data_IF_339774739000
#
_entry.id   IF_339774739000
#
_cell.length_a   1.000
_cell.length_b   1.000
_cell.length_c   1.000
_cell.angle_alpha   90.00
_cell.angle_beta   90.00
_cell.angle_gamma   90.00
#
_symmetry.space_group_name_H-M   'P 1'
#
loop_
_entity.id
_entity.type
_entity.pdbx_description
1 polymer ?
#
# COMPACT_ATOMS: atom_id res chain seq x y z
N UNK A 1 59.83 -30.30 22.36
CA UNK A 1 59.33 -29.34 21.39
C UNK A 1 57.67 -29.90 21.29
N UNK A 2 56.84 -28.75 21.68
CA UNK A 2 54.99 -29.48 21.67
C UNK A 2 55.05 -29.44 19.89
N UNK A 3 54.17 -30.26 19.67
CA UNK A 3 53.48 -30.87 18.99
C UNK A 3 52.19 -30.25 18.93
N UNK A 4 51.85 -28.77 18.27
CA UNK A 4 50.53 -28.54 18.08
C UNK A 4 49.65 -29.34 16.88
N UNK A 5 48.65 -29.95 16.96
CA UNK A 5 48.13 -30.83 16.01
C UNK A 5 46.52 -30.19 16.73
N UNK A 6 45.97 -29.12 16.08
CA UNK A 6 44.66 -28.73 16.67
C UNK A 6 43.64 -29.31 16.16
N UNK A 7 42.63 -29.65 16.88
CA UNK A 7 41.49 -30.95 16.48
C UNK A 7 40.71 -30.20 15.58
N UNK A 8 40.09 -30.96 14.25
CA UNK A 8 39.31 -30.69 13.68
C UNK A 8 37.96 -30.42 13.96
N UNK A 9 37.75 -30.76 15.42
CA UNK A 9 36.73 -30.14 16.17
C UNK A 9 36.11 -29.32 16.62
N UNK A 10 37.55 -28.06 16.92
CA UNK A 10 36.86 -26.65 17.11
C UNK A 10 36.29 -25.75 15.77
N UNK A 11 36.60 -26.29 14.40
CA UNK A 11 35.91 -25.55 13.69
C UNK A 11 34.43 -25.79 13.14
N UNK A 12 33.80 -26.91 13.35
CA UNK A 12 33.02 -27.25 13.39
C UNK A 12 32.06 -27.04 14.37
N UNK A 13 32.83 -26.88 15.58
CA UNK A 13 31.77 -25.98 16.50
C UNK A 13 31.78 -24.19 16.65
N UNK A 14 33.06 -23.77 16.00
CA UNK A 14 32.30 -22.27 15.60
C UNK A 14 31.97 -22.14 14.26
N UNK A 15 31.56 -22.65 13.53
CA UNK A 15 30.60 -22.60 12.20
C UNK A 15 29.04 -23.20 12.87
N UNK A 16 29.00 -23.95 14.10
CA UNK A 16 27.35 -23.81 14.07
C UNK A 16 27.11 -22.58 14.64
N UNK A 17 27.85 -22.30 15.53
CA UNK A 17 27.59 -20.86 16.25
C UNK A 17 27.65 -19.51 15.44
N UNK A 18 28.06 -19.44 13.99
CA UNK A 18 27.92 -18.28 13.65
C UNK A 18 26.77 -18.71 12.74
N UNK A 19 26.08 -19.86 12.17
CA UNK A 19 24.69 -19.82 11.86
C UNK A 19 23.65 -19.66 12.61
N UNK A 20 23.87 -19.80 14.17
CA UNK A 20 22.65 -19.53 14.60
C UNK A 20 22.45 -17.81 15.10
N UNK A 21 23.51 -17.19 15.00
CA UNK A 21 23.69 -15.49 14.61
C UNK A 21 22.61 -15.39 13.80
N UNK A 22 22.79 -16.06 12.36
CA UNK A 22 22.36 -15.15 11.45
C UNK A 22 20.36 -15.10 11.58
N UNK A 23 19.76 -16.13 12.29
CA UNK A 23 18.14 -16.52 12.33
C UNK A 23 17.58 -15.76 13.11
N UNK A 24 18.00 -14.72 13.64
CA UNK A 24 17.19 -14.22 14.69
C UNK A 24 16.69 -12.44 14.18
N UNK A 25 15.74 -12.02 12.89
CA UNK A 25 15.78 -11.07 12.04
C UNK A 25 14.18 -11.19 12.92
N UNK A 26 14.53 -10.91 14.06
CA UNK A 26 12.90 -10.39 14.42
C UNK A 26 12.64 -9.15 14.27
N UNK A 27 11.96 -9.28 13.21
CA UNK A 27 10.89 -8.00 12.39
C UNK A 27 9.93 -7.40 13.69
N UNK A 28 10.47 -6.58 14.29
CA UNK A 28 9.90 -5.74 15.27
C UNK A 28 8.83 -4.32 14.32
N UNK A 29 8.05 -5.10 14.00
CA UNK A 29 6.79 -4.83 12.93
C UNK A 29 5.96 -3.91 14.53
N UNK A 30 6.37 -2.48 14.17
CA UNK A 30 5.46 -1.67 15.07
C UNK A 30 3.66 -1.73 14.48
N UNK A 31 2.66 -2.55 15.83
CA UNK A 31 1.75 -2.69 15.39
C UNK A 31 1.34 -1.18 15.68
N UNK A 32 0.82 -1.09 14.04
CA UNK A 32 0.08 0.52 13.92
C UNK A 32 -1.31 -0.20 14.19
N UNK A 33 -1.80 0.83 15.03
CA UNK A 33 -2.71 0.32 15.99
C UNK A 33 -4.48 0.42 14.89
N UNK A 34 -4.64 -0.55 13.97
CA UNK A 34 -5.58 -0.16 12.85
C UNK A 34 -6.98 -0.21 13.78
N UNK A 35 -7.61 0.83 14.47
CA UNK A 35 -8.79 1.10 14.25
C UNK A 35 -9.50 1.00 13.52
N UNK A 36 -10.70 -0.24 13.33
CA UNK A 36 -11.57 -0.63 12.48
C UNK A 36 -12.55 0.80 12.66
N UNK A 37 -12.07 2.18 12.03
CA UNK A 37 -13.34 3.15 11.81
C UNK A 37 -13.76 2.95 9.80
N UNK A 38 -14.74 3.14 9.83
CA UNK A 38 -14.92 3.51 8.26
C UNK A 38 -14.52 4.91 7.65
N UNK A 39 -13.29 5.18 7.65
CA UNK A 39 -12.74 6.60 7.06
C UNK A 39 -13.01 6.26 5.69
N UNK A 40 -14.60 6.85 5.45
CA UNK A 40 -14.35 7.76 4.20
C UNK A 40 -13.40 8.52 3.48
N UNK A 41 -12.78 9.48 4.13
CA UNK A 41 -11.53 9.75 3.59
C UNK A 41 -10.26 9.59 4.39
N UNK A 42 -9.07 9.89 3.45
CA UNK A 42 -7.52 9.88 3.90
C UNK A 42 -7.21 11.26 3.85
N UNK A 43 -6.89 11.63 5.10
CA UNK A 43 -6.48 13.09 5.19
C UNK A 43 -4.92 12.89 5.76
N UNK A 44 -3.84 13.82 5.33
CA UNK A 44 -2.85 14.27 5.65
C UNK A 44 -2.53 15.75 5.11
N UNK A 45 -0.77 16.12 6.15
CA UNK A 45 -0.43 17.22 6.06
C UNK A 45 -0.57 17.95 4.48
N UNK A 46 -0.17 16.77 3.45
CA UNK A 46 0.24 17.11 2.40
C UNK A 46 -1.58 16.95 1.47
N UNK A 47 -2.28 15.80 1.76
CA UNK A 47 -2.92 15.52 0.45
C UNK A 47 -4.91 14.94 1.17
N UNK A 48 -5.20 15.33 0.99
CA UNK A 48 -6.92 14.92 0.85
C UNK A 48 -7.63 13.77 0.19
N UNK A 49 -7.62 12.56 0.31
CA UNK A 49 -8.15 11.86 -0.06
C UNK A 49 -9.97 11.39 0.11
N UNK A 50 -10.29 11.31 -1.21
CA UNK A 50 -11.83 10.94 -0.87
C UNK A 50 -12.46 9.84 -1.81
N UNK A 51 -13.48 9.07 -1.53
CA UNK A 51 -14.21 7.93 -2.29
C UNK A 51 -15.30 8.29 -2.48
N UNK A 52 -15.85 8.08 -4.00
CA UNK A 52 -16.70 7.81 -4.52
C UNK A 52 -16.72 6.50 -5.07
N UNK A 53 -17.92 5.61 -4.56
CA UNK A 53 -17.79 4.10 -4.88
C UNK A 53 -19.59 4.46 -5.53
N UNK A 54 -19.26 4.24 -7.41
CA UNK A 54 -19.54 4.15 -8.31
C UNK A 54 -20.05 2.37 -8.78
N UNK A 55 -21.15 2.10 -9.36
CA UNK A 55 -21.48 0.49 -9.85
C UNK A 55 -20.41 -0.14 -10.43
N UNK A 56 -19.81 0.72 -11.43
CA UNK A 56 -18.65 0.12 -12.23
C UNK A 56 -17.28 0.42 -11.92
N UNK A 57 -16.99 1.31 -10.82
CA UNK A 57 -15.69 2.00 -10.92
C UNK A 57 -15.86 2.77 -9.82
N UNK A 58 -14.82 2.96 -8.81
CA UNK A 58 -14.14 3.67 -7.76
C UNK A 58 -13.82 5.33 -8.15
N UNK A 59 -14.54 6.02 -8.23
CA UNK A 59 -13.71 7.76 -7.84
C UNK A 59 -12.61 7.99 -7.09
N UNK A 60 -11.81 8.28 -7.43
CA UNK A 60 -10.75 9.13 -6.22
C UNK A 60 -10.98 10.03 -6.51
N UNK A 61 -11.30 11.03 -5.30
CA UNK A 61 -11.05 12.80 -5.66
C UNK A 61 -9.69 13.05 -4.47
N UNK A 62 -8.90 13.62 -5.13
CA UNK A 62 -7.35 13.93 -4.56
C UNK A 62 -7.28 15.93 -4.44
N UNK A 63 -7.31 15.91 -3.29
CA UNK A 63 -6.96 17.91 -2.87
C UNK A 63 -6.08 17.81 -1.91
N UNK A 64 -4.91 18.58 -2.77
CA UNK A 64 -3.35 18.84 -1.97
C UNK A 64 -3.20 20.33 -1.55
N UNK A 65 -2.47 20.01 -0.54
CA UNK A 65 -2.27 21.50 -0.04
C UNK A 65 -1.92 22.73 -1.04
N UNK A 66 -0.61 21.86 -2.32
CA UNK A 66 0.01 22.60 -2.48
C UNK A 66 -0.41 22.19 -4.20
N UNK A 67 0.54 23.17 -4.89
CA UNK A 67 0.33 22.42 -6.05
C UNK A 67 1.12 21.38 -6.63
N UNK A 68 0.16 20.29 -7.37
CA UNK A 68 0.57 18.75 -7.31
C UNK A 68 1.28 18.67 -8.72
N UNK A 69 2.74 18.08 -8.87
CA UNK A 69 3.58 17.96 -10.46
C UNK A 69 3.98 16.11 -9.97
N UNK A 70 3.37 15.50 -9.15
CA UNK A 70 4.07 14.36 -8.68
C UNK A 70 3.31 13.50 -10.02
N UNK A 71 3.37 12.43 -9.54
CA UNK A 71 2.56 10.94 -9.96
C UNK A 71 1.36 10.10 -9.07
N UNK A 72 0.31 10.66 -9.52
CA UNK A 72 -0.68 8.99 -8.78
C UNK A 72 -1.38 8.16 -10.12
N UNK A 73 -1.25 7.37 -9.00
CA UNK A 73 -1.65 5.92 -10.06
C UNK A 73 -2.44 5.14 -8.95
N UNK A 74 -3.38 4.00 -9.46
CA UNK A 74 -4.07 2.83 -8.94
C UNK A 74 -3.31 2.06 -9.59
N UNK A 75 -3.27 1.01 -8.76
CA UNK A 75 -2.03 -0.22 -9.05
C UNK A 75 -1.40 -0.60 -9.40
N UNK A 76 -0.68 -0.57 -11.10
CA UNK A 76 0.23 -1.07 -11.54
C UNK A 76 0.60 0.64 -11.90
N UNK A 77 1.68 1.16 -11.89
CA UNK A 77 2.20 2.65 -12.44
C UNK A 77 2.18 2.59 -14.19
N UNK A 78 2.00 1.81 -15.09
CA UNK A 78 1.66 1.92 -16.18
C UNK A 78 0.23 1.53 -16.44
N UNK A 79 -0.07 1.04 -15.57
CA UNK A 79 -1.49 1.05 -15.76
C UNK A 79 -2.89 2.33 -16.60
N UNK A 80 -3.65 2.15 -17.48
CA UNK A 80 -4.12 3.50 -17.72
C UNK A 80 -4.78 4.36 -16.50
N UNK A 81 -4.82 3.70 -15.37
CA UNK A 81 -5.69 4.39 -14.05
C UNK A 81 -4.28 5.64 -13.46
N UNK A 82 -3.51 5.92 -13.80
CA UNK A 82 -2.44 6.93 -13.71
C UNK A 82 -2.66 8.21 -14.50
N UNK A 83 -2.14 9.46 -13.66
CA UNK A 83 -1.96 10.87 -13.60
C UNK A 83 -0.84 11.60 -13.53
N UNK A 84 -0.28 12.79 -14.46
CA UNK A 84 0.92 13.36 -14.00
C UNK A 84 0.15 14.53 -13.19
N UNK A 85 0.33 15.14 -12.28
CA UNK A 85 0.04 16.77 -11.63
C UNK A 85 0.68 17.45 -12.74
N UNK A 86 -0.15 18.94 -13.39
CA UNK A 86 0.09 20.19 -13.84
C UNK A 86 0.28 21.00 -12.91
N UNK A 87 -0.14 20.75 -11.62
CA UNK A 87 -0.15 22.21 -10.63
C UNK A 87 -1.28 22.57 -10.15
N UNK A 88 -2.16 21.56 -10.83
CA UNK A 88 -3.55 22.20 -10.22
C UNK A 88 -3.68 21.44 -8.44
N UNK A 89 -4.59 21.57 -7.39
CA UNK A 89 -4.47 21.39 -6.32
C UNK A 89 -5.70 20.42 -6.46
N UNK A 90 -6.42 20.25 -7.04
CA UNK A 90 -7.54 19.02 -7.03
C UNK A 90 -7.70 18.34 -8.38
N UNK A 91 -7.28 17.29 -8.55
CA UNK A 91 -7.66 16.09 -9.53
C UNK A 91 -8.96 15.10 -8.97
N UNK A 92 -9.11 14.45 -9.72
CA UNK A 92 -10.17 13.17 -9.76
C UNK A 92 -9.55 11.68 -10.57
N UNK A 93 -9.47 10.80 -10.33
CA UNK A 93 -8.52 9.03 -10.72
C UNK A 93 -9.91 8.44 -10.88
N UNK A 94 -10.50 8.24 -12.57
CA UNK A 94 -11.30 7.08 -12.07
C UNK A 94 -10.61 5.11 -12.29
N UNK A 95 -11.00 4.33 -11.25
CA UNK A 95 -9.95 3.19 -11.21
C UNK A 95 -11.30 2.17 -11.55
N UNK A 96 -11.36 1.78 -12.48
CA UNK A 96 -12.29 0.52 -12.57
C UNK A 96 -12.49 -0.63 -12.27
N UNK A 97 -13.54 -0.98 -11.80
CA UNK A 97 -13.64 -2.33 -11.05
C UNK A 97 -12.95 -3.46 -11.81
N UNK A 98 -13.19 -3.87 -12.95
CA UNK A 98 -12.61 -4.44 -13.98
C UNK A 98 -11.21 -4.43 -14.53
N UNK A 99 -10.40 -3.30 -14.31
CA UNK A 99 -8.96 -2.86 -14.87
C UNK A 99 -8.20 -2.16 -13.79
N UNK A 100 -7.25 -1.69 -14.03
CA UNK A 100 -5.88 -1.36 -13.20
C UNK A 100 -5.53 -2.19 -11.99
N UNK A 101 -5.48 -3.66 -12.03
CA UNK A 101 -5.34 -4.47 -10.88
C UNK A 101 -6.51 -4.54 -9.81
N UNK A 102 -7.76 -4.19 -10.07
CA UNK A 102 -8.96 -3.90 -9.13
C UNK A 102 -9.38 -5.28 -8.80
N UNK A 103 -9.17 -5.99 -7.61
CA UNK A 103 -9.44 -6.80 -7.32
C UNK A 103 -11.00 -7.01 -6.62
N UNK A 104 -11.88 -7.89 -6.82
CA UNK A 104 -12.73 -8.26 -6.21
C UNK A 104 -13.13 -9.28 -4.73
N UNK A 105 -13.30 -8.77 -3.73
CA UNK A 105 -12.85 -9.05 -2.24
C UNK A 105 -14.00 -9.79 -1.85
N UNK A 106 -14.77 -11.42 -2.34
CA UNK A 106 -15.62 -11.94 -1.63
C UNK A 106 -15.17 -12.48 -0.05
N UNK A 107 -15.87 -12.95 0.53
CA UNK A 107 -17.51 -12.98 0.11
C UNK A 107 -18.05 -11.52 0.72
N UNK A 108 -17.33 -10.18 1.08
CA UNK A 108 -17.95 -9.19 1.30
C UNK A 108 -18.67 -8.19 0.69
N UNK A 109 -18.67 -8.47 -1.05
CA UNK A 109 -18.58 -7.86 -2.20
C UNK A 109 -18.28 -6.60 -2.24
N UNK A 110 -17.01 -6.53 -2.43
CA UNK A 110 -15.87 -5.24 -2.01
C UNK A 110 -14.85 -5.05 -3.10
N UNK A 111 -14.44 -4.05 -3.14
CA UNK A 111 -13.59 -4.07 -4.71
C UNK A 111 -12.91 -3.03 -3.91
N UNK A 112 -11.72 -3.42 -3.80
CA UNK A 112 -10.29 -2.59 -3.90
C UNK A 112 -9.20 -2.71 -5.06
N UNK A 113 -7.94 -1.84 -4.52
CA UNK A 113 -6.70 -1.57 -5.18
C UNK A 113 -5.65 -0.80 -4.40
N UNK A 114 -4.70 -0.63 -5.11
CA UNK A 114 -3.65 0.27 -4.23
C UNK A 114 -3.89 1.77 -4.79
N UNK A 115 -3.88 2.59 -4.59
CA UNK A 115 -3.97 4.20 -4.72
C UNK A 115 -1.85 4.36 -4.03
N UNK A 116 -1.33 4.79 -5.71
CA UNK A 116 0.06 5.42 -5.05
C UNK A 116 0.08 7.06 -5.31
N UNK A 117 0.58 7.75 -4.44
CA UNK A 117 0.70 8.84 -4.39
C UNK A 117 2.22 9.33 -4.33
N UNK A 118 3.05 9.97 -5.43
CA UNK A 118 4.31 10.16 -5.39
C UNK A 118 4.50 11.68 -5.92
N UNK A 119 5.21 12.26 -4.86
CA UNK A 119 5.48 13.66 -5.04
C UNK A 119 6.12 13.76 -5.77
N UNK A 120 7.53 12.80 -5.68
CA UNK A 120 8.33 13.89 -6.70
C UNK A 120 8.30 13.07 -8.47
N UNK A 121 8.75 13.93 -9.83
CA UNK A 121 7.70 12.96 -10.85
C UNK A 121 8.69 11.75 -10.98
N UNK A 122 10.06 11.54 -10.95
CA UNK A 122 10.26 10.16 -11.38
C UNK A 122 11.07 9.20 -10.31
N UNK A 123 11.17 10.10 -9.04
CA UNK A 123 11.85 8.78 -8.11
C UNK A 123 10.77 8.83 -6.86
N UNK A 124 10.34 7.62 -6.61
CA UNK A 124 10.19 7.02 -5.21
C UNK A 124 10.40 7.61 -4.00
N UNK A 125 10.14 8.67 -3.19
CA UNK A 125 11.01 8.71 -1.94
C UNK A 125 10.38 8.68 -0.67
N UNK A 126 10.93 8.78 0.46
CA UNK A 126 10.56 8.94 1.92
C UNK A 126 9.48 10.11 1.76
N UNK A 127 7.94 9.15 2.29
CA UNK A 127 6.97 10.66 2.11
C UNK A 127 6.43 10.49 0.93
N UNK A 128 6.17 9.55 -0.02
CA UNK A 128 5.38 8.89 -0.93
C UNK A 128 4.32 8.41 0.16
N UNK A 129 2.87 8.43 -0.37
CA UNK A 129 1.44 8.02 0.24
C UNK A 129 0.93 7.06 -0.55
N UNK A 130 1.34 5.67 -0.04
CA UNK A 130 0.82 4.40 -0.69
C UNK A 130 -0.75 3.94 0.32
N UNK A 131 -1.93 3.82 -0.23
CA UNK A 131 -2.86 3.64 0.55
C UNK A 131 -3.71 2.50 -0.21
N UNK A 132 -4.74 1.41 0.74
CA UNK A 132 -5.71 0.79 -0.26
C UNK A 132 -6.65 1.67 0.11
N UNK A 133 -7.35 1.29 -1.24
CA UNK A 133 -8.47 2.39 -1.66
C UNK A 133 -9.40 0.70 -1.14
N UNK A 134 -11.12 0.93 -1.12
CA UNK A 134 -11.64 -0.02 -0.76
C UNK A 134 -13.05 0.44 -1.05
N UNK A 135 -14.06 0.05 -1.84
CA UNK A 135 -15.67 0.20 -1.84
C UNK A 135 -16.31 -1.04 -1.27
N UNK A 136 -17.04 -0.81 -0.10
CA UNK A 136 -17.93 -2.38 0.12
C UNK A 136 -19.26 -1.76 -0.62
N UNK A 137 -19.83 -2.95 -1.34
CA UNK A 137 -21.11 -2.55 -1.41
C UNK A 137 -22.15 -3.72 -1.01
N UNK A 138 -23.32 -3.01 -0.43
CA UNK A 138 -24.35 -3.72 0.07
C UNK A 138 -25.46 -4.30 -0.72
N UNK A 139 -25.92 -5.69 0.12
CA UNK A 139 -27.34 -5.97 -0.78
C UNK A 139 -28.09 -5.14 0.09
N UNK A 140 -29.24 -4.60 -0.40
CA UNK A 140 -29.97 -4.05 0.50
C UNK A 140 -31.10 -5.53 0.59
N UNK A 141 -31.65 -5.49 1.63
CA UNK A 141 -32.87 -6.50 2.30
C UNK A 141 -33.84 -5.90 1.44
N UNK A 142 -34.95 -6.20 0.29
CA UNK A 142 -36.55 -6.26 0.21
C UNK A 142 -36.96 -6.46 1.07
N UNK A 143 -37.87 -5.84 2.18
CA UNK A 143 -38.64 -6.01 3.22
C UNK A 143 -40.09 -6.45 2.71
N UNK A 144 -40.63 -7.77 1.52
CA UNK A 144 -41.76 -7.59 1.14
C UNK A 144 -42.82 -8.11 2.57
N UNK A 145 -43.46 -6.95 2.57
CA UNK A 145 -45.03 -6.81 3.55
C UNK A 145 -46.23 -7.84 3.34
#
# INVERSE_FOLDING_TARGET
MARHTTTENGVIILLLIFFISLVNCESAGTKLGYKPGTFKDFVSEKTRVSLSCRSNDIMVNLNFSVPFRGLVHAGKKDSGCSFRGDGKMSYSLNVPHAACGTIHVTPQDSFANTLTIRYHHALELEGDEIKTILCKYGTGSIQLG
#
